data_IF_050252012094
#
_entry.id   IF_050252012094
#
_cell.length_a   1.000
_cell.length_b   1.000
_cell.length_c   1.000
_cell.angle_alpha   90.00
_cell.angle_beta   90.00
_cell.angle_gamma   90.00
#
_symmetry.space_group_name_H-M   'P 1'
#
loop_
_entity.id
_entity.type
_entity.pdbx_description
1 polymer ?
#
# COMPACT_ATOMS: atom_id res chain seq x y z
N UNK A 1 24.54 -36.18 -26.72
CA UNK A 1 22.88 -36.62 -26.36
C UNK A 1 22.76 -35.97 -24.88
N UNK A 2 23.81 -34.89 -24.84
CA UNK A 2 24.03 -34.47 -23.13
C UNK A 2 23.18 -32.74 -22.98
N UNK A 3 23.48 -32.12 -24.33
CA UNK A 3 22.82 -30.54 -24.49
C UNK A 3 21.30 -30.47 -24.23
N UNK A 4 20.03 -31.33 -24.44
CA UNK A 4 18.69 -31.46 -23.90
C UNK A 4 18.14 -31.48 -22.67
N UNK A 5 18.83 -32.08 -21.49
CA UNK A 5 18.38 -31.83 -20.27
C UNK A 5 18.68 -30.59 -19.65
N UNK A 6 19.26 -29.69 -19.55
CA UNK A 6 19.62 -28.44 -19.39
C UNK A 6 18.47 -27.70 -19.12
N UNK A 7 17.79 -27.25 -20.49
CA UNK A 7 16.42 -26.77 -20.39
C UNK A 7 15.14 -27.45 -20.41
N UNK A 8 15.21 -28.53 -19.57
CA UNK A 8 13.50 -28.91 -19.62
C UNK A 8 12.97 -28.27 -19.08
N UNK A 9 11.62 -28.26 -19.26
CA UNK A 9 10.48 -27.52 -18.36
C UNK A 9 10.54 -28.30 -17.52
N UNK A 10 9.88 -27.85 -16.17
CA UNK A 10 9.39 -28.80 -15.22
C UNK A 10 8.84 -27.67 -13.73
N UNK A 11 7.47 -28.01 -13.87
CA UNK A 11 6.70 -27.74 -12.31
C UNK A 11 7.09 -28.39 -11.08
N UNK A 12 7.44 -27.55 -10.43
CA UNK A 12 7.86 -28.03 -9.27
C UNK A 12 6.53 -27.80 -8.20
N UNK A 13 6.38 -28.63 -7.22
CA UNK A 13 4.87 -28.41 -6.67
C UNK A 13 5.66 -28.78 -4.72
N UNK A 14 5.09 -27.92 -3.70
CA UNK A 14 5.44 -28.29 -2.52
C UNK A 14 4.44 -28.83 -1.85
N UNK A 15 3.46 -28.71 -2.39
CA UNK A 15 2.31 -29.65 -1.52
C UNK A 15 1.43 -30.63 -2.17
N UNK A 16 -0.02 -31.30 -1.88
CA UNK A 16 -0.24 -32.42 -2.70
C UNK A 16 -1.48 -31.12 -3.63
N UNK A 17 -2.10 -30.31 -3.00
CA UNK A 17 -3.00 -29.44 -3.64
C UNK A 17 -2.53 -28.53 -4.90
N UNK A 18 -1.07 -27.92 -4.65
CA UNK A 18 -0.60 -27.83 -6.19
C UNK A 18 0.15 -28.71 -7.08
N UNK A 19 -0.12 -29.76 -6.40
CA UNK A 19 0.56 -30.88 -7.82
C UNK A 19 -1.14 -31.16 -8.39
N UNK A 20 -2.42 -31.53 -7.57
CA UNK A 20 -3.71 -31.59 -7.94
C UNK A 20 -3.71 -30.52 -9.22
N UNK A 21 -3.49 -29.21 -8.49
CA UNK A 21 -4.05 -28.12 -9.43
C UNK A 21 -3.20 -28.00 -10.86
N UNK A 22 -2.15 -28.21 -10.47
CA UNK A 22 -1.16 -28.38 -12.04
C UNK A 22 -1.16 -29.85 -12.59
N UNK A 23 -1.67 -30.72 -12.41
CA UNK A 23 -2.60 -32.35 -12.97
C UNK A 23 -3.56 -31.65 -13.74
N UNK A 24 -4.87 -30.66 -13.43
CA UNK A 24 -5.97 -30.06 -14.05
C UNK A 24 -5.31 -29.46 -15.06
N UNK A 25 -4.41 -28.93 -14.91
CA UNK A 25 -4.36 -27.36 -15.42
C UNK A 25 -4.03 -28.32 -16.87
N UNK A 26 -2.75 -29.10 -16.30
CA UNK A 26 -2.14 -29.86 -17.56
C UNK A 26 -2.74 -30.66 -18.57
N UNK A 27 -3.57 -31.12 -18.07
CA UNK A 27 -5.02 -31.87 -19.21
C UNK A 27 -6.03 -31.00 -19.71
N UNK A 28 -6.09 -30.02 -19.17
CA UNK A 28 -7.09 -28.80 -19.91
C UNK A 28 -5.63 -28.62 -21.15
N UNK A 29 -4.96 -28.17 -20.99
CA UNK A 29 -4.11 -27.37 -21.69
C UNK A 29 -3.83 -28.25 -22.83
N UNK A 30 -3.09 -29.89 -22.30
CA UNK A 30 -2.84 -30.74 -23.60
C UNK A 30 -4.03 -30.92 -24.22
N UNK A 31 -5.41 -30.58 -24.41
CA UNK A 31 -6.41 -30.19 -25.19
C UNK A 31 -6.34 -29.82 -25.90
N UNK A 32 -6.02 -28.08 -25.21
CA UNK A 32 -5.84 -27.00 -26.61
C UNK A 32 -4.65 -27.05 -26.95
N UNK A 33 -3.38 -27.67 -26.68
CA UNK A 33 -2.18 -28.17 -27.72
C UNK A 33 -2.70 -28.90 -28.79
N UNK A 34 -3.18 -29.90 -28.50
CA UNK A 34 -3.43 -31.13 -29.31
C UNK A 34 -4.51 -30.75 -30.26
N UNK A 35 -5.60 -29.74 -30.52
CA UNK A 35 -6.90 -28.86 -30.96
C UNK A 35 -5.80 -27.74 -32.31
N UNK A 36 -4.75 -27.05 -31.66
CA UNK A 36 -3.65 -26.31 -32.09
C UNK A 36 -2.71 -27.34 -33.07
N UNK A 37 -2.68 -28.23 -33.30
CA UNK A 37 -1.79 -29.07 -33.66
C UNK A 37 -0.55 -29.82 -33.06
N UNK A 38 0.06 -29.58 -31.83
CA UNK A 38 0.80 -29.87 -31.38
C UNK A 38 0.78 -30.85 -30.24
N UNK A 39 1.91 -31.78 -30.02
CA UNK A 39 2.36 -33.05 -29.48
C UNK A 39 1.95 -33.36 -27.58
N UNK A 40 2.36 -33.93 -27.18
CA UNK A 40 1.97 -34.41 -25.77
C UNK A 40 3.10 -32.97 -24.68
N UNK A 41 2.33 -32.75 -24.12
CA UNK A 41 3.31 -31.88 -22.51
C UNK A 41 4.40 -32.69 -22.64
N UNK A 42 5.67 -31.85 -22.79
CA UNK A 42 6.90 -32.64 -22.06
C UNK A 42 7.52 -31.68 -20.91
N UNK A 43 6.42 -30.96 -20.07
CA UNK A 43 7.07 -30.71 -19.20
C UNK A 43 6.43 -31.51 -17.50
N UNK A 44 7.95 -31.80 -17.01
CA UNK A 44 7.56 -32.65 -15.80
C UNK A 44 7.06 -32.09 -14.93
N UNK A 45 5.83 -32.74 -13.79
CA UNK A 45 5.68 -32.21 -12.41
C UNK A 45 6.21 -32.76 -11.45
N UNK A 46 7.06 -32.31 -10.70
CA UNK A 46 8.24 -33.24 -9.52
C UNK A 46 7.77 -32.07 -8.17
N UNK A 47 8.46 -32.97 -6.89
CA UNK A 47 7.93 -32.18 -5.98
C UNK A 47 9.62 -31.67 -5.65
N UNK A 48 9.08 -30.78 -4.50
CA UNK A 48 10.35 -29.87 -5.25
C UNK A 48 11.12 -29.70 -3.55
N UNK A 49 12.46 -30.72 -3.98
CA UNK A 49 13.67 -31.03 -3.34
C UNK A 49 14.20 -29.91 -2.72
N UNK A 50 14.75 -29.85 -3.89
CA UNK A 50 16.22 -28.94 -3.85
C UNK A 50 15.50 -27.54 -4.79
N UNK A 51 15.89 -26.48 -4.31
CA UNK A 51 15.38 -25.27 -5.53
C UNK A 51 17.18 -24.05 -5.48
N UNK A 52 18.12 -24.38 -6.65
CA UNK A 52 18.90 -23.30 -6.56
C UNK A 52 18.45 -21.98 -7.76
N UNK A 53 18.90 -20.83 -7.22
CA UNK A 53 18.82 -19.91 -8.07
C UNK A 53 19.82 -19.59 -9.02
N UNK A 54 19.56 -19.12 -10.20
CA UNK A 54 20.12 -19.31 -11.82
C UNK A 54 21.57 -17.96 -11.28
N UNK A 55 22.44 -18.47 -11.53
CA UNK A 55 23.70 -17.67 -11.73
C UNK A 55 22.60 -16.11 -11.69
N UNK A 56 23.21 -14.89 -11.12
CA UNK A 56 22.96 -13.74 -11.05
C UNK A 56 23.02 -12.55 -12.34
N UNK A 57 23.56 -13.14 -13.60
CA UNK A 57 23.55 -12.63 -14.77
C UNK A 57 22.56 -13.08 -15.52
N UNK A 58 21.79 -14.22 -15.05
CA UNK A 58 20.54 -14.65 -15.75
C UNK A 58 19.20 -14.12 -14.74
N UNK A 59 19.42 -14.02 -13.67
CA UNK A 59 18.30 -13.13 -13.22
C UNK A 59 17.99 -11.42 -13.58
N UNK A 60 16.87 -11.53 -13.90
CA UNK A 60 16.29 -10.71 -14.35
C UNK A 60 17.18 -10.41 -15.83
N UNK A 61 17.22 -11.47 -16.29
CA UNK A 61 18.01 -11.06 -17.94
C UNK A 61 17.47 -9.98 -18.68
N UNK A 62 16.46 -10.06 -19.10
CA UNK A 62 15.95 -9.04 -19.96
C UNK A 62 15.68 -7.56 -19.63
N UNK A 63 15.31 -7.44 -18.34
CA UNK A 63 15.82 -6.43 -17.63
C UNK A 63 16.53 -5.30 -17.40
N UNK A 64 17.80 -5.98 -17.44
CA UNK A 64 19.11 -5.76 -17.17
C UNK A 64 19.44 -5.51 -18.99
N UNK A 65 19.27 -6.35 -19.67
CA UNK A 65 19.45 -6.13 -21.13
C UNK A 65 18.31 -6.22 -21.67
N UNK A 66 17.46 -4.74 -22.63
CA UNK A 66 16.43 -5.04 -22.98
C UNK A 66 16.50 -4.93 -24.20
N UNK A 67 18.02 -5.21 -24.98
CA UNK A 67 17.76 -5.49 -26.19
C UNK A 67 18.34 -7.53 -26.57
N UNK A 68 18.72 -8.00 -25.17
CA UNK A 68 18.98 -8.70 -24.84
C UNK A 68 18.05 -9.97 -26.03
N UNK A 69 18.72 -11.10 -26.01
CA UNK A 69 18.46 -12.01 -27.05
C UNK A 69 17.50 -13.08 -26.07
N UNK A 70 16.33 -13.52 -25.85
CA UNK A 70 16.01 -14.69 -25.19
C UNK A 70 14.69 -15.19 -26.10
N UNK A 71 15.21 -16.04 -26.47
CA UNK A 71 13.89 -16.82 -27.86
C UNK A 71 12.53 -17.19 -27.27
N UNK A 72 11.62 -16.36 -27.55
CA UNK A 72 10.15 -16.97 -27.46
C UNK A 72 10.19 -18.60 -28.11
N UNK A 73 10.25 -19.04 -27.01
CA UNK A 73 9.64 -20.63 -27.49
C UNK A 73 8.00 -20.98 -27.37
N UNK A 74 7.27 -19.92 -26.98
CA UNK A 74 5.89 -20.35 -26.88
C UNK A 74 5.17 -21.22 -27.96
N UNK A 75 4.18 -21.69 -27.76
CA UNK A 75 3.62 -22.20 -28.65
C UNK A 75 2.41 -21.58 -29.41
N UNK A 76 2.20 -20.18 -28.57
CA UNK A 76 1.33 -19.35 -29.35
C UNK A 76 -0.29 -19.26 -28.49
N UNK A 77 0.05 -20.71 -28.09
CA UNK A 77 -1.45 -21.41 -27.66
C UNK A 77 -2.12 -21.06 -26.33
N UNK A 78 -2.93 -19.73 -26.11
CA UNK A 78 -3.34 -19.27 -24.70
C UNK A 78 -4.13 -19.76 -24.28
N UNK A 79 -4.43 -20.29 -22.74
CA UNK A 79 -4.84 -20.86 -21.91
C UNK A 79 -6.14 -20.30 -21.71
N UNK A 80 -7.08 -20.05 -22.52
CA UNK A 80 -8.26 -19.54 -22.27
C UNK A 80 -8.54 -20.19 -21.08
N UNK A 81 -8.41 -20.53 -19.58
CA UNK A 81 -9.42 -21.05 -18.98
C UNK A 81 -10.51 -19.38 -18.20
N UNK A 82 -11.39 -19.44 -19.13
CA UNK A 82 -12.48 -18.13 -18.76
C UNK A 82 -12.68 -19.12 -17.14
N UNK A 83 -12.91 -19.84 -16.94
CA UNK A 83 -12.85 -19.55 -15.31
C UNK A 83 -12.33 -18.37 -15.00
N UNK A 84 -13.00 -17.48 -15.33
CA UNK A 84 -12.45 -16.51 -14.68
C UNK A 84 -11.86 -16.17 -13.22
N UNK A 85 -11.14 -16.08 -12.81
CA UNK A 85 -11.03 -16.11 -11.28
C UNK A 85 -11.74 -14.89 -10.62
N UNK A 86 -12.73 -14.88 -10.48
CA UNK A 86 -13.78 -13.51 -9.79
C UNK A 86 -13.33 -13.92 -8.48
N UNK A 87 -12.18 -13.17 -8.45
CA UNK A 87 -11.78 -12.40 -7.01
C UNK A 87 -13.19 -12.22 -6.60
N UNK A 88 -13.05 -12.31 -5.60
CA UNK A 88 -14.57 -11.72 -4.66
C UNK A 88 -14.17 -10.31 -4.40
N UNK A 89 -15.21 -9.19 -5.11
CA UNK A 89 -15.31 -7.88 -4.91
C UNK A 89 -16.25 -7.80 -3.72
N UNK A 90 -16.27 -8.20 -2.78
CA UNK A 90 -18.17 -8.23 -2.27
C UNK A 90 -17.58 -6.95 -1.17
N UNK A 91 -16.12 -7.30 -0.49
CA UNK A 91 -15.69 -6.29 0.17
C UNK A 91 -15.41 -4.88 -0.63
N UNK A 92 -15.19 -4.39 -1.72
CA UNK A 92 -15.14 -3.58 -2.42
C UNK A 92 -15.84 -2.50 -2.45
N UNK A 93 -17.22 -3.49 -2.65
CA UNK A 93 -19.05 -2.51 -2.54
C UNK A 93 -19.32 -1.90 -0.88
N UNK A 94 -18.36 -2.57 0.01
CA UNK A 94 -18.46 -1.65 1.24
C UNK A 94 -17.57 -0.59 1.75
N UNK A 95 -17.93 1.02 1.94
CA UNK A 95 -17.68 1.69 2.99
C UNK A 95 -16.62 2.41 1.58
N UNK A 96 -15.22 3.20 1.91
CA UNK A 96 -14.06 3.80 1.59
C UNK A 96 -12.72 2.25 1.18
N UNK A 97 -12.29 2.94 -0.27
CA UNK A 97 -11.51 1.63 -0.78
C UNK A 97 -10.85 1.78 -1.33
N UNK A 98 -9.67 1.78 -1.26
CA UNK A 98 -8.41 2.55 -2.47
C UNK A 98 -8.10 0.82 -3.85
N UNK A 99 -8.40 0.93 -4.63
CA UNK A 99 -7.96 0.18 -5.77
C UNK A 99 -7.10 0.68 -6.27
N UNK A 100 -6.23 -0.03 -6.86
CA UNK A 100 -4.69 -0.04 -7.50
C UNK A 100 -4.86 -1.05 -8.66
N UNK A 101 -5.42 -0.35 -9.63
CA UNK A 101 -5.38 -0.99 -10.73
C UNK A 101 -4.19 -1.03 -11.66
N UNK A 102 -3.58 -2.30 -11.57
CA UNK A 102 -2.48 -3.15 -12.23
C UNK A 102 -2.30 -3.50 -13.33
N UNK A 103 -0.83 -3.52 -13.61
CA UNK A 103 -0.90 -4.20 -15.58
C UNK A 103 -0.95 -5.79 -15.26
N UNK A 104 -1.97 -6.74 -16.09
CA UNK A 104 -1.27 -8.03 -16.54
C UNK A 104 -0.27 -8.33 -16.87
N UNK A 105 0.88 -7.33 -17.55
CA UNK A 105 1.82 -7.34 -18.02
C UNK A 105 3.12 -6.77 -17.33
N UNK A 106 4.21 -6.98 -16.93
CA UNK A 106 5.60 -6.55 -16.48
C UNK A 106 4.80 -4.83 -16.62
N UNK A 107 5.11 -3.82 -15.66
CA UNK A 107 4.79 -2.83 -15.66
C UNK A 107 5.67 -2.06 -14.88
N UNK A 108 6.76 -1.31 -15.26
CA UNK A 108 8.13 -0.76 -14.17
C UNK A 108 7.50 0.09 -13.34
N UNK A 109 6.20 1.12 -13.87
CA UNK A 109 5.46 1.92 -13.53
C UNK A 109 4.86 1.43 -12.12
N UNK A 110 4.24 0.22 -12.08
CA UNK A 110 3.25 -0.27 -10.68
C UNK A 110 4.49 -0.61 -10.47
N UNK A 111 5.55 -1.21 -10.40
CA UNK A 111 6.19 -2.05 -9.42
C UNK A 111 7.03 -1.05 -8.71
N UNK A 112 7.22 0.29 -9.42
CA UNK A 112 7.49 1.63 -8.68
C UNK A 112 6.66 2.10 -7.68
N UNK A 113 5.22 1.82 -7.80
CA UNK A 113 4.83 2.52 -7.06
C UNK A 113 4.29 1.77 -5.90
N UNK A 114 4.65 0.29 -5.84
CA UNK A 114 4.06 -0.63 -4.97
C UNK A 114 5.35 -0.43 -4.16
N UNK A 115 6.73 -0.59 -4.22
CA UNK A 115 7.69 -0.10 -3.33
C UNK A 115 7.90 0.73 -2.78
N UNK A 116 7.40 2.67 -3.35
CA UNK A 116 7.77 3.64 -3.00
C UNK A 116 6.36 4.30 -1.95
N UNK A 117 5.28 3.40 -1.90
CA UNK A 117 4.28 3.50 -1.93
C UNK A 117 3.44 2.59 -0.80
N UNK A 118 2.89 1.70 -2.02
CA UNK A 118 1.94 0.70 -1.25
C UNK A 118 2.30 -0.08 -0.52
N UNK A 119 3.39 -0.32 -0.63
CA UNK A 119 3.43 -1.80 0.31
C UNK A 119 4.28 -1.12 1.32
N UNK A 120 4.51 -0.46 1.70
CA UNK A 120 4.39 0.55 3.71
C UNK A 120 2.78 1.06 3.92
N UNK A 121 1.81 0.94 3.30
CA UNK A 121 0.50 1.48 3.81
C UNK A 121 0.06 0.62 4.75
N UNK A 122 -0.12 1.38 5.92
CA UNK A 122 -1.18 0.26 7.15
C UNK A 122 -1.93 1.71 7.05
N UNK A 123 -2.76 2.18 6.53
CA UNK A 123 -3.63 3.21 7.03
C UNK A 123 -5.23 2.59 6.90
N UNK A 124 -5.77 3.13 7.93
CA UNK A 124 -7.01 2.18 8.18
C UNK A 124 -8.47 1.99 6.76
N UNK A 125 -8.58 2.39 5.78
CA UNK A 125 -8.58 2.69 4.21
C UNK A 125 -8.58 1.37 3.76
N UNK A 126 -8.46 0.52 3.26
CA UNK A 126 -8.21 -0.98 2.76
C UNK A 126 -7.71 -0.88 1.54
N UNK A 127 -6.45 -1.14 1.14
CA UNK A 127 -6.08 -1.09 -0.44
C UNK A 127 -6.11 -2.37 -0.76
N UNK A 128 -6.24 -2.44 -2.28
CA UNK A 128 -7.03 -3.46 -2.66
C UNK A 128 -6.11 -3.76 -4.02
N UNK A 129 -5.38 -4.16 -4.91
CA UNK A 129 -4.91 -4.47 -6.47
C UNK A 129 -5.87 -5.57 -7.27
N UNK A 130 -5.77 -5.03 -8.23
CA UNK A 130 -6.95 -5.48 -9.75
C UNK A 130 -6.31 -5.30 -10.51
N UNK A 131 -6.49 -5.99 -11.92
CA UNK A 131 -6.56 -6.18 -13.31
C UNK A 131 -7.72 -5.39 -14.06
N UNK A 132 -7.80 -4.96 -15.02
CA UNK A 132 -9.06 -4.65 -15.70
C UNK A 132 -9.57 -5.27 -16.08
N UNK A 133 -9.83 -6.64 -15.80
CA UNK A 133 -10.79 -7.41 -16.45
C UNK A 133 -11.52 -8.23 -15.19
N UNK A 134 -10.30 -7.89 -13.54
CA UNK A 134 -11.09 -8.11 -12.35
C UNK A 134 -11.86 -6.78 -11.72
N UNK A 135 -12.90 -6.28 -12.60
CA UNK A 135 -13.60 -4.97 -12.04
C UNK A 135 -15.10 -5.30 -12.02
N UNK A 136 -15.31 -6.75 -12.11
CA UNK A 136 -16.96 -6.89 -12.13
C UNK A 136 -17.53 -5.80 -11.32
N UNK A 137 -18.61 -5.75 -10.95
CA UNK A 137 -19.73 -5.02 -9.94
C UNK A 137 -18.84 -3.91 -9.34
N UNK A 138 -17.95 -3.41 -9.76
CA UNK A 138 -17.61 -1.83 -9.17
C UNK A 138 -18.14 -1.12 -10.68
N UNK A 139 -18.22 0.01 -10.38
CA UNK A 139 -18.46 1.43 -11.00
C UNK A 139 -17.47 2.38 -11.50
N UNK A 140 -16.91 1.80 -12.31
CA UNK A 140 -15.60 2.35 -12.83
C UNK A 140 -15.89 3.40 -13.67
N UNK A 141 -15.46 4.94 -13.61
CA UNK A 141 -15.54 5.65 -14.57
C UNK A 141 -14.43 5.90 -15.75
N UNK A 142 -13.04 6.25 -14.89
CA UNK A 142 -11.89 6.07 -15.42
C UNK A 142 -11.45 4.59 -16.25
N UNK A 143 -10.54 5.38 -17.04
CA UNK A 143 -9.82 4.48 -18.16
C UNK A 143 -9.36 3.54 -17.47
N UNK A 144 -9.75 2.02 -17.45
CA UNK A 144 -9.07 1.09 -17.15
C UNK A 144 -7.88 0.61 -17.61
N UNK A 145 -7.29 1.09 -18.98
CA UNK A 145 -6.37 0.70 -19.44
C UNK A 145 -5.22 1.17 -19.17
N UNK A 146 -5.63 2.26 -18.47
CA UNK A 146 -3.95 2.68 -18.18
C UNK A 146 -3.78 2.83 -16.21
N UNK A 147 -1.90 1.75 -16.46
CA UNK A 147 -1.75 1.32 -15.70
C UNK A 147 -0.10 1.85 -15.20
N UNK A 148 0.11 1.92 -13.92
CA UNK A 148 -1.00 2.11 -12.52
C UNK A 148 -2.27 3.17 -12.40
N UNK A 149 -2.82 3.11 -12.12
CA UNK A 149 -4.30 3.87 -11.54
C UNK A 149 -4.51 3.53 -10.16
N UNK A 150 -4.50 4.81 -9.38
CA UNK A 150 -5.04 4.79 -8.19
C UNK A 150 -6.57 5.05 -8.01
N UNK A 151 -7.48 4.25 -7.77
CA UNK A 151 -9.21 4.38 -8.08
C UNK A 151 -9.67 4.18 -6.64
N UNK A 152 -10.49 5.31 -6.20
CA UNK A 152 -10.60 5.81 -4.79
C UNK A 152 -12.49 5.47 -5.04
N UNK A 153 -12.58 4.75 -4.12
CA UNK A 153 -14.31 3.79 -4.06
C UNK A 153 -14.98 4.39 -2.92
N UNK A 154 -16.59 4.46 -2.93
CA UNK A 154 -17.07 4.62 -2.02
C UNK A 154 -18.30 3.64 -2.13
N UNK A 155 -18.47 2.67 -1.60
CA UNK A 155 -19.78 2.06 -1.53
C UNK A 155 -19.53 0.67 -3.31
N UNK A 156 -18.35 0.63 -3.63
CA UNK A 156 -18.04 0.00 -4.88
C UNK A 156 -18.03 1.22 -6.03
N UNK A 157 -18.32 2.06 -5.86
CA UNK A 157 -18.28 3.20 -6.94
C UNK A 157 -17.11 4.53 -6.92
N UNK A 158 -16.79 4.71 -7.92
CA UNK A 158 -15.64 5.68 -8.00
C UNK A 158 -16.07 6.75 -7.57
N UNK A 159 -15.10 7.34 -6.89
CA UNK A 159 -15.32 9.07 -6.32
C UNK A 159 -14.44 9.54 -7.16
N UNK A 160 -13.10 9.49 -7.27
CA UNK A 160 -12.45 9.80 -8.15
C UNK A 160 -11.01 9.08 -8.34
N UNK A 161 -10.09 9.32 -9.63
CA UNK A 161 -9.02 8.24 -9.40
C UNK A 161 -7.51 9.32 -10.08
N UNK A 162 -6.47 8.82 -9.85
CA UNK A 162 -4.88 8.99 -10.54
C UNK A 162 -4.56 8.31 -11.36
N UNK A 163 -4.23 8.55 -11.91
CA UNK A 163 -3.54 7.95 -13.70
C UNK A 163 -1.83 7.72 -13.68
N UNK A 164 -1.17 6.98 -13.60
CA UNK A 164 0.56 6.84 -13.72
C UNK A 164 1.02 6.88 -12.18
N UNK A 165 2.15 6.65 -12.04
CA UNK A 165 2.67 6.72 -11.26
C UNK A 165 2.50 8.46 -9.92
N UNK A 166 2.67 7.96 -8.85
CA UNK A 166 2.53 8.83 -8.11
C UNK A 166 3.27 8.85 -6.38
N UNK A 167 3.78 9.77 -6.29
CA UNK A 167 5.07 9.82 -5.41
C UNK A 167 4.16 9.80 -3.98
N UNK A 168 5.01 9.55 -2.45
CA UNK A 168 4.42 9.27 -1.73
C UNK A 168 3.57 9.96 -1.14
N UNK A 169 4.12 11.35 -1.21
CA UNK A 169 3.37 13.06 -0.60
C UNK A 169 2.25 13.23 -1.28
N UNK A 170 2.11 13.07 -2.31
CA UNK A 170 0.96 13.28 -3.43
C UNK A 170 0.01 12.52 -3.04
N UNK A 171 0.37 11.04 -3.03
CA UNK A 171 -0.66 9.89 -2.54
C UNK A 171 -1.05 10.21 -1.22
N UNK A 172 -0.43 10.60 -0.09
CA UNK A 172 -1.04 10.93 1.32
C UNK A 172 -2.08 12.21 1.44
N UNK A 173 -1.93 13.06 0.01
CA UNK A 173 -2.63 14.25 -0.26
C UNK A 173 -3.84 14.08 -0.87
N UNK A 174 -4.22 12.84 -1.64
CA UNK A 174 -5.18 12.03 -2.42
C UNK A 174 -6.05 11.47 -1.78
N UNK A 175 -5.54 10.68 -0.71
CA UNK A 175 -6.29 10.00 0.56
C UNK A 175 -5.91 10.81 1.72
N UNK A 176 -6.31 11.82 2.24
CA UNK A 176 -6.29 13.32 2.80
C UNK A 176 -7.13 13.31 2.29
N UNK A 177 -7.22 14.15 0.92
CA UNK A 177 -8.99 14.12 0.57
C UNK A 177 -10.38 13.53 0.54
N UNK A 178 -9.74 11.90 0.15
CA UNK A 178 -10.53 11.10 -0.26
C UNK A 178 -10.94 10.90 1.71
N UNK A 179 -10.09 10.29 2.64
CA UNK A 179 -10.29 10.32 4.29
C UNK A 179 -10.99 11.42 4.40
N UNK A 180 -10.67 12.47 4.79
CA UNK A 180 -10.85 13.42 5.70
C UNK A 180 -12.32 14.71 4.93
N UNK A 181 -12.14 14.83 3.56
CA UNK A 181 -12.95 15.45 2.85
C UNK A 181 -12.38 16.68 2.87
N UNK A 182 -13.66 17.72 3.19
CA UNK A 182 -13.37 19.65 3.18
C UNK A 182 -13.61 19.58 5.21
N UNK A 183 -12.67 18.48 5.86
CA UNK A 183 -13.19 19.05 6.99
C UNK A 183 -11.87 20.02 7.84
N UNK A 184 -11.98 20.30 9.15
CA UNK A 184 -10.68 20.69 9.78
C UNK A 184 -9.77 19.85 9.97
N UNK A 185 -9.88 18.29 9.90
CA UNK A 185 -8.68 17.84 10.01
C UNK A 185 -7.96 17.93 8.48
N UNK A 186 -8.27 17.88 7.47
CA UNK A 186 -7.48 17.99 6.37
C UNK A 186 -7.31 19.89 6.10
N UNK A 187 -7.60 20.30 6.40
CA UNK A 187 -7.39 22.06 6.99
C UNK A 187 -5.96 21.70 7.92
N UNK A 188 -5.72 20.79 8.84
CA UNK A 188 -5.06 20.57 9.97
C UNK A 188 -3.84 19.88 9.30
N UNK A 189 -3.79 19.73 8.55
CA UNK A 189 -3.36 17.97 7.90
C UNK A 189 -2.03 18.59 6.83
N UNK A 190 -2.96 19.67 5.72
CA UNK A 190 -2.46 20.13 4.25
C UNK A 190 -2.46 21.45 4.33
N UNK A 191 -3.33 21.97 5.30
CA UNK A 191 -2.96 23.78 5.11
C UNK A 191 -2.32 24.36 6.24
N UNK A 192 -1.90 23.81 7.49
CA UNK A 192 -1.17 24.29 8.39
C UNK A 192 -2.09 24.75 9.44
N UNK A 193 -3.16 24.32 9.16
CA UNK A 193 -4.73 24.83 10.27
C UNK A 193 -3.96 24.67 11.63
N UNK A 194 -4.48 24.85 12.68
CA UNK A 194 -4.41 24.60 14.15
C UNK A 194 -5.87 24.14 14.51
N UNK A 195 -6.33 22.88 15.48
CA UNK A 195 -7.42 22.53 16.51
C UNK A 195 -7.74 23.46 16.93
N UNK A 196 -9.07 24.21 17.29
CA UNK A 196 -9.43 24.63 18.45
C UNK A 196 -9.03 24.27 19.32
N UNK A 197 -8.63 24.84 20.73
CA UNK A 197 -8.48 25.18 21.53
C UNK A 197 -9.64 24.06 22.39
N UNK A 198 -9.17 22.75 22.88
CA UNK A 198 -10.21 21.89 23.55
C UNK A 198 -11.16 21.35 22.93
N UNK A 199 -10.66 21.20 21.50
CA UNK A 199 -11.86 20.39 20.40
C UNK A 199 -12.28 19.41 20.99
N UNK A 200 -13.21 18.99 20.21
CA UNK A 200 -14.11 17.19 20.24
C UNK A 200 -12.85 16.11 20.60
N UNK A 201 -12.31 16.29 19.55
CA UNK A 201 -11.15 14.64 19.22
C UNK A 201 -9.73 15.24 20.45
N UNK A 202 -9.33 16.28 21.16
CA UNK A 202 -9.08 16.76 22.26
C UNK A 202 -9.65 16.21 23.40
N UNK A 203 -10.77 16.38 23.81
CA UNK A 203 -11.84 15.68 25.13
C UNK A 203 -11.83 14.52 24.45
N UNK A 204 -11.45 14.07 23.67
CA UNK A 204 -11.98 12.01 23.85
C UNK A 204 -10.57 11.61 24.43
N UNK A 205 -9.12 12.35 23.28
CA UNK A 205 -8.27 11.61 23.44
C UNK A 205 -7.21 11.94 25.14
N UNK A 206 -7.67 12.74 25.13
CA UNK A 206 -7.08 13.25 26.67
C UNK A 206 -7.18 12.42 28.05
N UNK A 207 -7.80 11.30 27.73
CA UNK A 207 -8.07 10.76 29.18
C UNK A 207 -7.68 9.17 28.49
N UNK A 208 -7.20 9.03 27.46
CA UNK A 208 -7.40 7.63 26.72
C UNK A 208 -6.70 7.01 27.47
N UNK A 209 -6.67 5.58 27.73
CA UNK A 209 -5.83 4.58 28.49
C UNK A 209 -4.69 4.09 27.81
N UNK A 210 -3.92 3.95 28.31
CA UNK A 210 -2.49 3.18 27.45
C UNK A 210 -2.13 2.51 26.84
N UNK A 211 -1.85 2.92 25.37
CA UNK A 211 -1.77 2.90 23.82
C UNK A 211 -0.92 3.91 23.10
N UNK A 212 -0.87 3.92 21.81
CA UNK A 212 -0.12 4.62 20.74
C UNK A 212 -1.41 5.91 20.31
N UNK A 213 -0.85 7.03 20.02
CA UNK A 213 -1.25 7.80 18.87
C UNK A 213 -0.68 7.47 17.72
N UNK A 214 -1.14 7.28 16.55
CA UNK A 214 -1.30 7.16 15.45
C UNK A 214 -1.46 8.21 14.22
N UNK A 215 -0.52 8.34 12.71
CA UNK A 215 -1.24 9.20 12.15
C UNK A 215 -2.21 8.62 11.56
N UNK A 216 -3.08 9.48 11.30
CA UNK A 216 -4.57 9.40 11.18
C UNK A 216 -4.62 8.47 9.68
N UNK A 217 -3.73 9.45 8.70
CA UNK A 217 -3.57 8.63 7.12
C UNK A 217 -2.84 7.06 6.87
N UNK A 218 -1.84 7.00 7.30
CA UNK A 218 -0.96 5.86 7.37
C UNK A 218 -1.11 5.13 8.74
N UNK A 219 -1.74 5.16 9.86
CA UNK A 219 -1.18 4.03 10.90
C UNK A 219 -0.27 3.95 11.32
N UNK A 220 1.14 5.26 10.82
CA UNK A 220 2.01 4.46 11.63
C UNK A 220 2.11 5.03 13.03
N UNK A 221 2.84 4.56 14.08
CA UNK A 221 2.99 5.03 15.54
C UNK A 221 3.27 6.57 15.38
N UNK A 222 2.89 7.56 16.23
CA UNK A 222 3.31 9.08 16.44
C UNK A 222 4.13 9.51 17.94
N UNK A 223 3.17 8.70 18.88
CA UNK A 223 3.04 9.50 20.21
C UNK A 223 2.70 8.22 20.86
N UNK A 224 4.00 8.14 21.94
CA UNK A 224 3.22 6.89 22.94
C UNK A 224 2.49 7.78 24.68
N UNK A 225 0.81 7.20 24.99
CA UNK A 225 0.72 7.64 26.06
C UNK A 225 1.30 8.27 27.49
N UNK A 226 2.39 7.22 27.65
CA UNK A 226 3.70 7.28 28.51
C UNK A 226 4.41 8.79 28.42
N UNK A 227 4.51 9.32 27.35
CA UNK A 227 4.86 10.52 27.26
C UNK A 227 4.04 11.72 27.21
N UNK A 228 2.81 11.80 27.40
CA UNK A 228 2.04 12.47 27.53
C UNK A 228 1.95 12.93 28.52
N UNK A 229 1.39 14.55 28.90
CA UNK A 229 1.27 15.12 30.05
C UNK A 229 0.12 16.05 30.08
N UNK A 230 -0.08 16.77 30.83
CA UNK A 230 -1.46 17.71 30.88
C UNK A 230 -0.60 19.35 31.24
N UNK A 231 -0.32 19.88 29.54
CA UNK A 231 0.02 21.18 29.54
C UNK A 231 -0.86 22.40 29.78
N UNK A 232 -2.44 22.42 30.35
CA UNK A 232 -3.28 23.08 29.92
C UNK A 232 -3.03 24.06 28.82
N UNK A 233 -2.70 23.82 27.79
CA UNK A 233 -2.69 24.61 26.55
C UNK A 233 -3.82 24.42 25.81
N UNK A 234 -4.42 23.38 25.72
CA UNK A 234 -5.83 23.24 25.27
C UNK A 234 -5.25 22.11 24.20
N UNK A 235 -4.26 21.29 23.87
CA UNK A 235 -4.09 20.28 22.71
C UNK A 235 -3.35 19.32 23.50
N UNK A 236 -3.27 18.16 22.82
CA UNK A 236 -2.29 16.90 23.33
C UNK A 236 -0.78 17.77 23.51
N UNK A 237 -0.43 16.88 24.24
CA UNK A 237 1.20 17.77 25.00
C UNK A 237 2.04 16.10 25.21
N UNK A 238 2.85 16.06 24.54
CA UNK A 238 3.93 15.06 24.90
C UNK A 238 5.70 15.48 24.69
N UNK A 239 5.89 14.98 25.87
CA UNK A 239 7.75 14.81 25.97
C UNK A 239 8.50 14.55 25.06
N UNK A 240 8.41 13.51 24.06
CA UNK A 240 8.75 13.17 23.01
C UNK A 240 7.85 12.44 22.22
N UNK A 241 7.98 12.01 20.28
CA UNK A 241 7.23 11.42 19.55
C UNK A 241 8.38 9.92 19.58
N UNK A 242 7.84 9.06 18.89
CA UNK A 242 8.50 7.65 18.76
C UNK A 242 9.56 7.67 17.74
N UNK A 243 10.28 7.14 17.98
CA UNK A 243 11.52 7.53 17.54
C UNK A 243 11.46 7.39 15.90
N UNK A 244 11.96 8.39 15.22
CA UNK A 244 11.83 8.30 13.62
C UNK A 244 10.51 8.83 12.98
N UNK A 245 9.47 9.25 13.91
CA UNK A 245 8.31 8.90 13.47
C UNK A 245 7.55 10.37 13.04
N UNK A 246 8.61 11.63 13.40
CA UNK A 246 8.37 12.94 12.74
C UNK A 246 9.57 13.84 12.78
N UNK A 247 9.50 14.40 11.91
CA UNK A 247 10.47 15.50 11.24
C UNK A 247 10.29 17.01 11.81
N UNK A 248 11.24 17.32 11.69
CA UNK A 248 11.45 19.18 12.16
C UNK A 248 11.49 20.31 10.89
N UNK A 249 10.41 21.32 11.28
CA UNK A 249 10.85 22.26 9.94
C UNK A 249 10.67 23.34 10.69
N UNK A 250 11.50 24.84 10.38
CA UNK A 250 11.05 26.11 10.67
C UNK A 250 10.01 26.74 10.10
N UNK A 251 9.52 27.10 10.80
CA UNK A 251 7.71 27.80 10.81
C UNK A 251 7.98 29.37 11.22
N UNK A 252 8.10 30.57 10.21
CA UNK A 252 8.30 31.10 10.47
C UNK A 252 6.70 32.53 9.97
N UNK A 253 5.42 31.43 9.75
CA UNK A 253 4.09 31.78 9.28
C UNK A 253 3.87 32.87 10.62
N UNK A 254 2.59 33.86 10.23
CA UNK A 254 2.11 34.79 10.95
C UNK A 254 3.32 35.69 12.55
N UNK A 255 4.27 35.97 11.62
CA UNK A 255 5.12 36.53 12.42
C UNK A 255 5.84 36.07 13.75
N UNK A 256 5.48 34.35 13.64
CA UNK A 256 5.92 33.66 14.90
C UNK A 256 7.41 33.13 14.64
N UNK A 257 8.45 32.65 15.61
CA UNK A 257 9.09 31.87 14.97
C UNK A 257 9.11 30.36 15.96
N UNK A 258 8.65 28.93 15.26
CA UNK A 258 8.41 27.89 15.88
C UNK A 258 9.01 26.84 15.21
N UNK A 259 9.12 25.51 15.87
CA UNK A 259 9.39 24.42 14.62
C UNK A 259 7.88 23.88 14.60
N UNK A 260 7.48 23.44 13.29
CA UNK A 260 6.71 22.84 12.83
C UNK A 260 6.79 21.18 12.95
N UNK A 261 6.29 20.62 13.11
CA UNK A 261 6.48 19.00 13.54
C UNK A 261 5.44 18.17 12.23
N UNK A 262 6.50 17.75 11.51
CA UNK A 262 5.45 17.09 10.73
C UNK A 262 5.30 15.27 10.62
N UNK A 263 4.34 14.42 10.20
CA UNK A 263 4.77 12.95 10.02
C UNK A 263 6.28 12.54 8.86
N UNK A 264 6.28 11.59 9.37
CA UNK A 264 7.55 11.15 8.68
C UNK A 264 6.58 10.42 7.24
N UNK A 265 5.96 9.47 7.69
CA UNK A 265 5.23 8.39 6.84
C UNK A 265 4.07 9.26 6.11
N UNK A 266 3.44 10.20 6.13
CA UNK A 266 2.53 10.85 5.51
C UNK A 266 2.18 12.49 4.97
N UNK A 267 3.98 12.97 5.64
CA UNK A 267 4.15 14.15 5.72
C UNK A 267 2.89 15.47 6.12
N UNK A 268 2.27 14.90 6.87
CA UNK A 268 0.84 15.47 7.36
C UNK A 268 1.40 16.55 7.75
N UNK A 269 0.47 17.71 8.69
CA UNK A 269 1.10 18.86 9.59
C UNK A 269 0.92 18.30 11.16
N UNK A 270 1.35 18.14 12.02
CA UNK A 270 0.89 17.64 13.50
C UNK A 270 1.18 18.67 14.42
N UNK A 271 1.92 19.78 14.37
CA UNK A 271 1.67 20.85 15.37
C UNK A 271 3.02 21.35 15.31
N UNK A 272 3.66 21.52 16.48
CA UNK A 272 4.74 22.40 16.75
C UNK A 272 5.39 21.61 18.19
N UNK A 273 6.87 21.86 18.04
CA UNK A 273 7.88 21.44 19.59
C UNK A 273 8.14 23.07 19.81
N UNK A 274 7.89 23.39 21.22
CA UNK A 274 8.44 24.03 22.18
C UNK A 274 9.45 23.26 23.33
N UNK A 275 10.47 24.92 24.00
CA UNK A 275 11.24 24.24 24.64
C UNK A 275 10.62 24.25 26.50
N UNK A 276 9.59 24.58 26.44
CA UNK A 276 8.81 24.74 27.87
C UNK A 276 7.77 23.14 28.26
N UNK A 277 8.16 22.09 27.94
CA UNK A 277 8.01 21.15 28.58
C UNK A 277 8.39 21.06 30.30
N UNK A 278 8.00 19.66 30.54
CA UNK A 278 8.46 19.23 31.96
C UNK A 278 10.13 18.91 32.06
N UNK A 279 10.24 19.86 33.50
CA UNK A 279 11.56 19.08 33.96
C UNK A 279 12.89 19.33 33.01
N UNK A 280 12.57 20.14 31.78
CA UNK A 280 13.38 20.62 30.65
C UNK A 280 13.40 19.91 29.97
N UNK A 281 12.69 19.36 29.58
CA UNK A 281 12.27 18.31 28.16
C UNK A 281 11.09 19.15 27.51
N UNK A 282 11.54 19.21 26.13
CA UNK A 282 10.08 19.43 25.23
C UNK A 282 9.06 19.41 25.00
N UNK A 283 8.53 20.08 24.57
CA UNK A 283 6.63 19.97 24.53
C UNK A 283 6.08 19.95 23.25
N UNK A 284 5.92 18.46 22.70
CA UNK A 284 5.33 19.05 21.61
C UNK A 284 4.40 18.87 21.66
N UNK A 285 3.53 19.74 21.25
CA UNK A 285 2.03 20.05 21.06
C UNK A 285 1.28 20.18 19.76
N UNK A 286 0.74 19.09 19.89
CA UNK A 286 -0.11 18.01 18.29
C UNK A 286 -1.68 18.33 18.80
N UNK A 287 -1.88 18.87 17.39
CA UNK A 287 -3.11 18.71 16.84
C UNK A 287 -4.38 17.02 16.80
N UNK A 288 -5.01 17.37 17.70
CA UNK A 288 -5.94 15.98 17.89
C UNK A 288 -6.62 15.64 16.34
N UNK A 289 -7.50 16.15 15.79
CA UNK A 289 -8.07 15.70 14.78
C UNK A 289 -7.23 14.85 13.63
N UNK A 290 -5.97 15.11 13.46
CA UNK A 290 -4.95 14.36 12.20
C UNK A 290 -4.49 13.20 13.34
N UNK A 291 -4.78 12.65 14.39
CA UNK A 291 -4.74 11.50 15.13
C UNK A 291 -5.46 10.39 15.21
N UNK A 292 -5.24 8.96 15.10
CA UNK A 292 -6.06 7.93 16.01
C UNK A 292 -5.35 7.43 16.71
N UNK A 293 -6.16 6.95 17.93
CA UNK A 293 -5.92 6.06 19.12
C UNK A 293 -6.45 4.83 18.81
N UNK A 294 -4.82 4.26 19.22
CA UNK A 294 -4.78 2.47 19.22
C UNK A 294 -4.44 1.98 20.75
N UNK A 295 -5.49 1.31 21.46
CA UNK A 295 -5.11 0.86 22.69
C UNK A 295 -3.77 -0.09 22.77
N UNK A 296 -3.21 -0.84 23.51
CA UNK A 296 -1.57 -0.91 23.49
C UNK A 296 -2.22 -2.09 23.71
N UNK A 297 -2.83 -3.18 23.94
CA UNK A 297 -3.48 -4.41 23.62
C UNK A 297 -3.96 -4.88 22.20
N UNK A 298 -3.77 -4.03 21.83
CA UNK A 298 -4.23 -3.66 19.59
C UNK A 298 -3.36 -3.38 18.95
N UNK A 299 -1.61 -3.45 19.46
CA UNK A 299 -0.49 -3.41 18.68
C UNK A 299 0.31 -4.34 18.60
N UNK A 300 0.09 -5.59 17.79
CA UNK A 300 0.97 -6.11 17.39
C UNK A 300 1.98 -5.92 17.41
#
# INVERSE_FOLDING_TARGET
MYKRQQYRSTILFQNESQKELAEKIMEEYQKLLIDGGYGKIRTKLEPLDNFYLAEEYHQDYLKKNPNGYCPDLSTGIVFNNEEKIFLDNEYLLKGKQILVLDSQNYCPYCEKLKVDVTDGYKGSIPLSYRTSDQLHGLEINSPTWATPSLIFLENGKEIFSYQGYINHKDFYQLLGKFKLGDSEAYNVAFNKGTDARFCKEYQIFKNTPDGIFIDKLSGEPLFDTRNRFVSRSGWLSFTKPVKGSVYELPDNSYGMRRTEIRSVSSDIHLGHVFDDGPNGMPRYCINATVLEFKPRNEIS
#
